data_IF_148785184747
#
_entry.id   IF_148785184747
#
_cell.length_a   1.000
_cell.length_b   1.000
_cell.length_c   1.000
_cell.angle_alpha   90.00
_cell.angle_beta   90.00
_cell.angle_gamma   90.00
#
_symmetry.space_group_name_H-M   'P 1'
#
loop_
_entity.id
_entity.type
_entity.pdbx_description
1 polymer ?
#
# COMPACT_ATOMS: atom_id res chain seq x y z
N UNK A 1 -20.82 -5.34 -13.40
CA UNK A 1 -20.05 -4.11 -13.29
C UNK A 1 -20.53 -2.94 -14.67
N UNK A 2 -21.21 -2.02 -14.30
CA UNK A 2 -22.00 -0.98 -15.09
C UNK A 2 -20.84 0.16 -15.21
N UNK A 3 -21.31 1.02 -16.45
CA UNK A 3 -20.77 2.54 -16.14
C UNK A 3 -21.35 3.20 -15.20
N UNK A 4 -20.72 4.03 -14.32
CA UNK A 4 -20.73 4.93 -13.52
C UNK A 4 -21.75 6.10 -13.70
N UNK A 5 -23.11 6.00 -13.16
CA UNK A 5 -23.80 7.15 -13.20
C UNK A 5 -23.58 8.72 -13.85
N UNK A 6 -24.19 9.29 -14.22
CA UNK A 6 -23.08 10.77 -15.00
C UNK A 6 -23.46 11.55 -13.24
N UNK A 7 -24.93 11.32 -12.38
CA UNK A 7 -24.73 11.65 -10.89
C UNK A 7 -23.46 11.60 -10.03
N UNK A 8 -22.60 10.04 -10.35
CA UNK A 8 -21.65 10.25 -9.97
C UNK A 8 -20.43 11.33 -10.43
N UNK A 9 -20.60 11.21 -11.33
CA UNK A 9 -19.50 11.87 -12.54
C UNK A 9 -19.39 13.48 -12.76
N UNK A 10 -21.07 13.81 -12.10
CA UNK A 10 -20.92 15.31 -11.56
C UNK A 10 -20.65 15.93 -10.16
N UNK A 11 -20.22 14.29 -9.40
CA UNK A 11 -19.55 14.69 -8.34
C UNK A 11 -20.87 14.93 -7.09
N UNK A 12 -21.73 14.60 -7.03
CA UNK A 12 -22.59 14.40 -6.06
C UNK A 12 -22.41 13.57 -4.96
N UNK A 13 -21.41 12.52 -5.45
CA UNK A 13 -20.94 11.34 -4.24
C UNK A 13 -20.29 11.60 -3.16
N UNK A 14 -19.58 13.18 -3.22
CA UNK A 14 -19.00 13.86 -2.10
C UNK A 14 -19.46 14.98 -2.05
N UNK A 15 -20.24 15.74 -2.94
CA UNK A 15 -20.38 17.29 -2.46
C UNK A 15 -21.80 16.68 -2.05
N UNK A 16 -22.53 17.59 -0.76
CA UNK A 16 -21.72 18.73 0.12
C UNK A 16 -20.61 18.05 1.18
N UNK A 17 -20.58 16.82 1.67
CA UNK A 17 -20.46 16.27 3.11
C UNK A 17 -18.91 16.21 3.24
N UNK A 18 -18.56 15.54 1.64
CA UNK A 18 -16.51 15.38 1.85
C UNK A 18 -15.78 16.26 0.75
N UNK A 19 -16.51 17.35 0.20
CA UNK A 19 -16.09 18.21 -0.55
C UNK A 19 -16.98 19.38 -0.54
N UNK A 20 -16.60 20.87 -0.69
CA UNK A 20 -16.81 21.95 -0.77
C UNK A 20 -18.01 22.48 -2.04
N UNK A 21 -17.63 21.59 -3.47
CA UNK A 21 -18.17 22.48 -4.74
C UNK A 21 -18.30 21.09 -5.48
N UNK A 22 -19.16 21.12 -6.10
CA UNK A 22 -19.42 19.83 -7.01
C UNK A 22 -18.09 19.66 -8.00
N UNK A 23 -17.27 20.29 -7.96
CA UNK A 23 -16.21 20.54 -9.28
C UNK A 23 -15.10 19.74 -8.55
N UNK A 24 -15.01 19.38 -6.87
CA UNK A 24 -13.89 18.84 -6.20
C UNK A 24 -14.20 17.43 -6.30
N UNK A 25 -15.78 17.11 -6.08
CA UNK A 25 -16.36 16.14 -6.11
C UNK A 25 -15.70 15.30 -7.66
N UNK A 26 -16.26 16.02 -8.96
CA UNK A 26 -15.55 15.84 -9.80
C UNK A 26 -14.53 15.31 -10.44
N UNK A 27 -13.21 16.13 -9.44
CA UNK A 27 -12.11 15.48 -9.89
C UNK A 27 -12.11 14.41 -8.71
N UNK A 28 -12.60 13.58 -7.95
CA UNK A 28 -12.55 12.51 -7.00
C UNK A 28 -13.12 11.26 -8.37
N UNK A 29 -14.71 12.22 -8.84
CA UNK A 29 -14.70 10.53 -9.54
C UNK A 29 -13.74 10.26 -10.32
N UNK A 30 -13.12 11.29 -11.34
CA UNK A 30 -12.35 11.35 -12.28
C UNK A 30 -11.11 10.60 -11.83
N UNK A 31 -10.26 10.59 -10.81
CA UNK A 31 -9.28 9.99 -10.41
C UNK A 31 -9.78 8.69 -10.12
N UNK A 32 -10.91 8.12 -9.42
CA UNK A 32 -10.94 6.85 -9.26
C UNK A 32 -11.50 5.87 -9.57
N UNK A 33 -10.25 4.76 -9.42
CA UNK A 33 -9.89 3.80 -10.44
C UNK A 33 -10.87 2.64 -10.13
N UNK A 34 -11.57 2.43 -11.71
CA UNK A 34 -12.41 1.56 -12.31
C UNK A 34 -12.11 0.45 -12.91
N UNK A 35 -12.82 -0.78 -12.98
CA UNK A 35 -12.36 -1.45 -14.61
C UNK A 35 -13.22 -1.54 -15.66
N UNK A 36 -12.73 -1.55 -16.49
CA UNK A 36 -13.47 -1.99 -17.93
C UNK A 36 -15.21 -2.53 -17.74
N UNK A 37 -15.75 -1.67 -18.22
CA UNK A 37 -17.16 -2.54 -17.64
C UNK A 37 -17.77 -3.67 -18.61
N UNK A 38 -18.03 -4.57 -18.12
CA UNK A 38 -18.20 -5.49 -18.83
C UNK A 38 -17.13 -7.20 -18.85
N UNK A 39 -15.94 -6.66 -18.10
CA UNK A 39 -14.68 -7.38 -17.81
C UNK A 39 -15.08 -8.23 -16.73
N UNK A 40 -15.58 -7.40 -15.60
CA UNK A 40 -15.81 -8.51 -14.23
C UNK A 40 -17.27 -8.45 -13.91
N UNK A 41 -17.78 -9.82 -13.55
CA UNK A 41 -18.82 -9.99 -12.77
C UNK A 41 -19.27 -9.25 -12.09
N UNK A 42 -18.14 -10.05 -10.76
CA UNK A 42 -18.37 -9.58 -9.44
C UNK A 42 -16.82 -9.82 -8.78
N UNK A 43 -16.64 -9.57 -7.61
CA UNK A 43 -15.72 -10.09 -6.57
C UNK A 43 -15.89 -11.41 -5.36
N UNK A 44 -15.35 -12.04 -5.34
CA UNK A 44 -15.20 -12.84 -4.38
C UNK A 44 -13.70 -12.90 -3.67
N UNK A 45 -14.39 -13.16 -2.41
CA UNK A 45 -13.13 -13.10 -1.03
C UNK A 45 -13.36 -14.40 -0.15
N UNK A 46 -11.98 -14.28 0.16
CA UNK A 46 -11.91 -15.49 1.17
C UNK A 46 -10.39 -15.56 2.17
N UNK A 47 -10.43 -15.65 3.79
CA UNK A 47 -9.18 -15.93 3.94
C UNK A 47 -8.33 -16.71 3.29
N UNK A 48 -7.10 -16.48 3.03
CA UNK A 48 -6.19 -17.03 2.02
C UNK A 48 -5.66 -18.59 2.13
N UNK A 49 -6.07 -18.42 3.37
CA UNK A 49 -5.76 -20.42 4.19
C UNK A 49 -6.79 -21.03 3.88
N UNK A 50 -7.99 -20.74 3.37
CA UNK A 50 -9.48 -21.48 3.49
C UNK A 50 -10.02 -20.93 2.06
N UNK A 51 -9.35 -20.73 0.91
CA UNK A 51 -9.59 -20.19 -0.29
C UNK A 51 -9.95 -21.23 -0.83
N UNK A 52 -10.90 -21.63 -1.58
CA UNK A 52 -11.37 -22.78 -2.82
C UNK A 52 -11.05 -22.64 -4.20
N UNK A 53 -10.53 -21.23 -4.20
CA UNK A 53 -10.43 -20.62 -5.19
C UNK A 53 -8.82 -20.00 -5.33
N UNK A 54 -8.56 -19.57 -6.65
CA UNK A 54 -7.15 -19.18 -7.26
C UNK A 54 -7.42 -17.34 -6.92
N UNK A 55 -6.85 -16.97 -5.72
CA UNK A 55 -6.92 -15.43 -6.12
C UNK A 55 -6.04 -14.53 -6.82
N UNK A 56 -6.50 -13.20 -7.58
CA UNK A 56 -5.94 -12.65 -8.49
C UNK A 56 -4.75 -11.89 -7.62
N UNK A 57 -5.44 -11.13 -6.01
CA UNK A 57 -4.16 -10.50 -5.53
C UNK A 57 -4.68 -11.39 -4.05
N UNK A 58 -3.30 -11.19 -3.00
CA UNK A 58 -4.08 -10.85 -1.54
C UNK A 58 -3.86 -9.42 -0.98
N UNK A 59 -4.84 -9.48 -0.02
CA UNK A 59 -5.06 -8.35 0.63
C UNK A 59 -4.86 -8.39 2.23
N UNK A 60 -3.69 -7.69 2.37
CA UNK A 60 -3.60 -8.12 4.42
C UNK A 60 -3.44 -6.79 4.73
N UNK A 61 -4.13 -6.59 5.87
CA UNK A 61 -4.13 -5.53 6.64
C UNK A 61 -2.90 -5.92 7.75
N UNK A 62 -2.18 -4.83 7.95
CA UNK A 62 -1.04 -4.92 8.76
C UNK A 62 -0.94 -3.08 9.64
N UNK A 63 -0.01 -3.60 10.27
CA UNK A 63 -0.01 -2.42 10.86
C UNK A 63 1.48 -1.53 10.39
N UNK A 64 2.44 -0.64 10.59
CA UNK A 64 3.24 0.55 9.85
C UNK A 64 4.09 -0.51 10.15
N UNK A 65 4.91 -1.19 10.83
CA UNK A 65 5.93 -2.18 10.55
C UNK A 65 6.12 -3.09 9.88
N UNK A 66 4.82 -3.93 9.83
CA UNK A 66 4.71 -5.14 9.03
C UNK A 66 4.68 -4.61 7.62
N UNK A 67 4.23 -3.53 7.70
CA UNK A 67 4.01 -2.46 6.14
C UNK A 67 5.46 -2.75 5.57
N UNK A 68 6.22 -1.70 6.88
CA UNK A 68 7.71 -1.45 6.52
C UNK A 68 8.57 -2.72 5.46
N UNK A 69 8.38 -4.15 6.18
CA UNK A 69 9.37 -5.51 6.01
C UNK A 69 8.51 -5.85 4.82
N UNK A 70 7.21 -5.67 4.64
CA UNK A 70 6.57 -5.76 2.78
C UNK A 70 7.28 -5.05 2.10
N UNK A 71 7.68 -3.65 2.13
CA UNK A 71 8.06 -2.64 1.23
C UNK A 71 9.38 -3.20 1.22
N UNK A 72 10.15 -3.17 2.03
CA UNK A 72 11.51 -3.77 2.14
C UNK A 72 11.99 -5.00 1.39
N UNK A 73 10.87 -5.96 1.27
CA UNK A 73 11.10 -7.33 1.09
C UNK A 73 10.57 -6.96 -0.91
N UNK A 74 9.71 -6.37 -0.81
CA UNK A 74 9.43 -5.82 -2.89
C UNK A 74 10.16 -4.81 -3.27
N UNK A 75 11.30 -4.59 -2.52
CA UNK A 75 12.13 -3.35 -2.57
C UNK A 75 13.40 -4.36 -3.17
N UNK A 76 14.06 -5.45 -2.46
CA UNK A 76 14.65 -6.38 -2.67
C UNK A 76 15.45 -6.49 -3.97
N UNK A 77 14.14 -7.16 -4.89
CA UNK A 77 14.55 -7.53 -5.99
C UNK A 77 14.75 -6.47 -6.89
N UNK A 78 14.11 -5.20 -6.91
CA UNK A 78 14.06 -4.19 -8.31
C UNK A 78 14.62 -3.16 -7.46
N UNK A 79 15.00 -2.81 -6.93
CA UNK A 79 15.05 -1.27 -5.66
C UNK A 79 14.22 -0.05 -6.37
N UNK A 80 13.02 -0.25 -6.81
CA UNK A 80 12.09 0.34 -7.11
C UNK A 80 11.05 0.89 -5.62
N UNK A 81 11.06 2.23 -5.17
CA UNK A 81 9.99 2.77 -4.48
C UNK A 81 8.37 2.28 -5.19
N UNK A 82 7.53 2.23 -4.13
CA UNK A 82 6.15 1.75 -4.40
C UNK A 82 5.26 3.32 -4.80
N UNK A 83 4.74 3.71 -5.92
CA UNK A 83 3.90 4.39 -6.30
C UNK A 83 2.38 4.27 -6.05
N UNK A 84 1.49 4.81 -5.02
CA UNK A 84 0.54 4.46 -4.88
C UNK A 84 0.07 5.87 -4.76
N UNK A 85 -1.43 5.63 -4.87
CA UNK A 85 -2.31 7.21 -4.88
C UNK A 85 -3.05 6.83 -3.63
N UNK A 86 -3.04 7.41 -2.00
CA UNK A 86 -3.19 7.49 -0.84
C UNK A 86 -4.58 8.68 -1.26
N UNK A 87 -5.92 7.59 -0.67
CA UNK A 87 -7.15 8.41 -0.59
C UNK A 87 -7.47 8.05 1.15
N UNK A 88 -8.55 8.66 1.57
CA UNK A 88 -9.43 8.38 2.66
C UNK A 88 -10.40 7.83 2.76
N UNK A 89 -10.69 7.63 0.70
CA UNK A 89 -11.86 6.91 0.46
C UNK A 89 -11.79 5.50 -0.45
N UNK A 90 -12.95 4.84 0.03
CA UNK A 90 -12.75 3.68 -0.67
C UNK A 90 -11.90 3.14 -1.05
N UNK A 91 -11.39 2.70 0.63
CA UNK A 91 -9.59 1.88 0.54
C UNK A 91 -9.82 0.79 0.27
N UNK A 92 -11.11 -0.31 -0.51
CA UNK A 92 -11.35 -1.53 -0.86
C UNK A 92 -11.01 -1.32 -2.63
N UNK A 93 -11.39 -0.50 -2.55
CA UNK A 93 -11.10 -0.25 -4.58
C UNK A 93 -9.95 0.56 -4.80
N UNK A 94 -9.12 1.33 -4.04
CA UNK A 94 -7.76 1.43 -3.93
C UNK A 94 -6.87 0.58 -4.08
N UNK A 95 -7.20 -0.41 -2.66
CA UNK A 95 -5.94 -1.95 -2.76
C UNK A 95 -6.12 -2.73 -3.99
N UNK A 96 -7.88 -3.07 -4.76
CA UNK A 96 -7.80 -3.89 -5.47
C UNK A 96 -7.53 -3.57 -6.93
N UNK A 97 -8.41 -2.54 -7.70
CA UNK A 97 -8.35 -1.81 -9.06
C UNK A 97 -7.27 -1.65 -9.30
N UNK A 98 -6.10 -0.80 -8.61
CA UNK A 98 -4.85 -0.49 -9.07
C UNK A 98 -3.46 -1.52 -9.37
N UNK A 99 -4.56 -2.61 -8.39
CA UNK A 99 -3.04 -3.76 -7.77
C UNK A 99 -3.45 -4.18 -9.54
N UNK A 100 -4.45 -4.79 -9.54
CA UNK A 100 -5.20 -5.42 -10.91
C UNK A 100 -4.80 -5.39 -12.08
N UNK A 101 -4.82 -3.57 -11.87
CA UNK A 101 -4.40 -2.99 -13.33
C UNK A 101 -3.11 -3.27 -14.01
N UNK A 102 -2.42 -2.34 -12.72
CA UNK A 102 -0.90 -2.40 -12.88
C UNK A 102 0.11 -3.49 -13.12
N UNK A 103 -0.47 -4.84 -11.99
CA UNK A 103 0.16 -6.02 -11.89
C UNK A 103 1.27 -5.78 -10.77
N UNK A 104 1.09 -5.06 -9.80
CA UNK A 104 2.11 -4.37 -8.77
C UNK A 104 1.59 -4.38 -7.54
N UNK A 105 2.00 -3.91 -6.34
CA UNK A 105 1.59 -4.03 -5.33
C UNK A 105 0.87 -2.84 -4.90
N UNK A 106 -0.11 -2.50 -4.03
CA UNK A 106 -0.60 -1.34 -3.46
C UNK A 106 -0.65 -1.02 -2.16
N UNK A 107 -0.65 -0.35 -1.73
CA UNK A 107 -0.78 0.41 -0.46
C UNK A 107 -1.79 1.55 -0.20
N UNK A 108 -2.97 1.22 0.83
CA UNK A 108 -4.54 1.64 0.79
C UNK A 108 -4.28 2.26 2.09
N UNK A 109 -4.85 2.97 2.69
CA UNK A 109 -5.41 3.25 4.23
C UNK A 109 -6.96 2.71 4.36
N UNK A 110 -7.20 2.34 5.65
CA UNK A 110 -8.43 2.26 6.04
C UNK A 110 -9.45 3.94 6.06
N UNK A 111 -10.82 3.47 5.23
CA UNK A 111 -11.28 4.58 5.12
C UNK A 111 -12.53 4.38 6.00
N UNK A 112 -13.20 5.56 6.10
CA UNK A 112 -14.68 5.34 7.04
C UNK A 112 -15.56 4.32 7.01
N UNK A 113 -15.54 3.69 5.89
CA UNK A 113 -16.29 2.01 5.58
C UNK A 113 -15.62 1.37 6.27
N UNK A 114 -14.04 1.22 5.97
CA UNK A 114 -13.43 -0.17 6.56
C UNK A 114 -13.28 -0.01 7.78
N UNK A 115 -13.24 0.83 8.56
CA UNK A 115 -13.03 1.33 10.07
C UNK A 115 -14.25 1.04 10.77
N UNK A 116 -15.72 1.22 10.65
CA UNK A 116 -16.86 1.61 11.06
C UNK A 116 -17.83 0.50 10.73
N UNK A 117 -17.35 -0.31 9.21
CA UNK A 117 -18.23 -1.36 9.18
C UNK A 117 -17.42 -2.71 9.25
N UNK A 118 -16.28 -2.34 8.57
CA UNK A 118 -15.43 -3.62 8.49
C UNK A 118 -14.33 -3.91 9.67
N UNK A 119 -14.40 -2.63 10.35
CA UNK A 119 -13.49 -2.93 11.78
C UNK A 119 -12.27 -2.70 11.65
N UNK A 120 -11.61 -1.84 10.73
CA UNK A 120 -10.40 -1.90 10.75
C UNK A 120 -9.88 -1.16 11.68
N UNK A 121 -8.52 -1.04 12.18
CA UNK A 121 -8.17 -0.84 13.61
C UNK A 121 -7.25 0.64 13.32
N UNK A 122 -7.12 2.10 14.12
CA UNK A 122 -6.53 3.07 14.32
C UNK A 122 -4.66 2.70 13.30
N UNK A 123 -4.27 1.66 13.41
CA UNK A 123 -3.27 1.47 13.23
C UNK A 123 -2.94 0.63 12.09
N UNK A 124 -3.79 0.20 11.42
CA UNK A 124 -4.28 -0.68 10.47
C UNK A 124 -3.67 0.21 9.10
N UNK A 125 -3.37 -0.43 8.35
CA UNK A 125 -2.95 -0.25 6.57
C UNK A 125 -3.24 -1.05 5.78
N UNK A 126 -3.18 -0.88 4.60
CA UNK A 126 -3.76 -2.43 3.54
C UNK A 126 -2.54 -2.55 2.75
N UNK A 127 -1.72 -3.56 2.87
CA UNK A 127 -0.99 -3.84 1.61
C UNK A 127 -1.77 -5.03 0.83
N UNK A 128 -1.51 -4.93 -0.97
CA UNK A 128 -2.40 -5.38 -1.85
C UNK A 128 -0.68 -6.04 -2.69
N UNK A 129 -0.97 -7.56 -2.96
CA UNK A 129 0.48 -8.21 -3.32
C UNK A 129 -0.69 -8.66 -4.55
N UNK A 130 -0.15 -8.44 -5.57
CA UNK A 130 -0.61 -9.64 -7.21
C UNK A 130 -0.58 -10.82 -6.90
N UNK A 131 -1.14 -12.24 -7.41
CA UNK A 131 -0.73 -13.42 -7.10
C UNK A 131 0.56 -13.28 -8.28
N UNK A 132 0.83 -12.98 -9.03
CA UNK A 132 2.56 -12.96 -9.84
C UNK A 132 3.09 -12.50 -8.98
N UNK A 133 3.68 -11.65 -7.80
CA UNK A 133 4.16 -10.91 -7.32
C UNK A 133 4.73 -11.89 -5.74
N UNK A 134 3.58 -12.83 -5.24
CA UNK A 134 3.44 -13.53 -3.93
C UNK A 134 5.43 -14.35 -4.19
N UNK A 135 5.33 -14.97 -5.40
CA UNK A 135 6.79 -15.29 -4.83
C UNK A 135 8.16 -14.92 -4.65
N UNK A 136 7.96 -13.61 -5.54
CA UNK A 136 9.05 -12.54 -5.02
C UNK A 136 8.67 -11.73 -4.23
N UNK A 137 7.94 -11.64 -3.35
CA UNK A 137 7.60 -11.21 -1.73
C UNK A 137 8.34 -11.86 -1.03
N UNK A 138 7.98 -13.23 -0.81
CA UNK A 138 8.32 -14.51 0.08
C UNK A 138 9.83 -14.52 0.14
N UNK A 139 10.53 -14.24 -1.06
CA UNK A 139 11.88 -14.43 -1.48
C UNK A 139 12.35 -12.97 -0.53
N UNK A 140 11.71 -12.00 -1.18
CA UNK A 140 12.03 -10.64 -0.34
C UNK A 140 12.02 -11.05 1.34
N UNK A 141 10.74 -11.27 1.99
CA UNK A 141 10.73 -11.20 3.08
C UNK A 141 11.78 -12.40 3.95
N UNK A 142 12.10 -13.37 3.17
CA UNK A 142 13.30 -14.30 3.45
C UNK A 142 14.66 -13.55 3.19
N UNK A 143 15.12 -13.00 2.31
CA UNK A 143 16.25 -12.48 2.55
C UNK A 143 16.29 -11.25 3.48
N UNK A 144 15.40 -10.61 3.90
CA UNK A 144 15.30 -9.23 4.54
C UNK A 144 15.76 -9.83 6.27
N UNK A 145 14.97 -10.87 6.52
CA UNK A 145 15.10 -11.45 7.41
C UNK A 145 16.32 -12.16 8.07
N UNK A 146 17.06 -12.32 7.18
CA UNK A 146 18.31 -12.61 7.20
C UNK A 146 19.09 -11.95 7.11
N UNK A 147 19.19 -10.57 6.92
CA UNK A 147 19.90 -9.41 6.74
C UNK A 147 19.74 -8.71 8.14
N UNK A 148 18.53 -9.16 9.02
CA UNK A 148 18.15 -8.55 10.47
C UNK A 148 16.87 -7.89 10.36
N UNK A 149 16.23 -7.68 9.57
CA UNK A 149 14.78 -6.87 9.07
C UNK A 149 13.98 -7.49 9.43
N UNK A 150 13.81 -7.83 11.03
CA UNK A 150 12.29 -8.70 11.48
C UNK A 150 11.57 -8.70 12.48
N UNK A 151 10.54 -9.30 12.52
CA UNK A 151 10.10 -8.69 13.90
C UNK A 151 10.51 -10.14 14.83
N UNK A 152 10.20 -9.86 16.08
CA UNK A 152 10.17 -8.15 16.73
C UNK A 152 11.10 -7.44 17.06
N UNK A 153 11.33 -5.94 16.72
CA UNK A 153 12.45 -5.35 16.74
C UNK A 153 12.72 -4.89 18.77
N UNK A 154 14.28 -4.75 18.13
CA UNK A 154 14.99 -4.10 19.79
C UNK A 154 14.42 -2.95 19.73
N UNK A 155 13.57 -2.13 19.85
CA UNK A 155 13.40 -0.54 20.03
C UNK A 155 15.07 -0.08 20.98
N UNK A 156 15.78 0.41 20.30
CA UNK A 156 17.17 1.54 21.30
C UNK A 156 17.14 2.89 20.72
N UNK A 157 17.19 4.09 22.00
CA UNK A 157 17.16 5.06 21.50
C UNK A 157 19.01 5.31 21.46
N UNK A 158 19.43 5.68 20.10
CA UNK A 158 20.96 6.17 19.86
C UNK A 158 21.17 7.45 20.04
N UNK A 159 21.47 8.34 20.94
CA UNK A 159 21.99 9.31 20.99
C UNK A 159 22.60 10.19 20.36
N UNK A 160 23.63 9.13 19.76
CA UNK A 160 23.84 9.13 18.63
C UNK A 160 24.21 8.14 17.62
N UNK A 161 23.88 8.58 16.44
CA UNK A 161 23.72 7.13 15.61
C UNK A 161 25.11 6.57 15.04
N UNK A 162 25.24 5.60 15.56
CA UNK A 162 26.71 5.27 14.87
C UNK A 162 26.54 4.69 13.42
N UNK A 163 27.08 5.30 12.33
CA UNK A 163 27.05 5.10 10.95
C UNK A 163 27.46 4.30 10.58
N UNK A 164 27.19 2.83 9.83
CA UNK A 164 27.76 1.52 9.91
C UNK A 164 27.99 1.50 8.19
N UNK A 165 28.26 0.80 7.54
CA UNK A 165 28.81 0.46 6.42
C UNK A 165 28.67 1.24 5.27
N UNK A 166 27.58 1.38 4.36
CA UNK A 166 27.37 2.05 3.31
C UNK A 166 26.86 3.26 3.89
N UNK A 167 26.79 3.65 4.83
CA UNK A 167 26.24 4.95 5.35
C UNK A 167 27.40 5.49 5.45
N UNK A 168 28.33 5.54 6.48
CA UNK A 168 29.95 5.92 7.03
C UNK A 168 30.71 6.21 5.86
N UNK A 169 30.37 4.88 4.85
CA UNK A 169 31.24 5.60 3.46
C UNK A 169 30.92 6.55 2.39
N UNK A 170 29.50 6.67 2.63
CA UNK A 170 28.71 8.00 1.96
C UNK A 170 29.57 9.05 2.91
N UNK A 171 29.34 9.28 4.09
CA UNK A 171 29.49 10.44 5.07
C UNK A 171 31.13 10.69 5.06
N UNK A 172 31.43 9.67 4.31
CA UNK A 172 33.27 10.41 4.28
C UNK A 172 33.44 10.82 3.07
N UNK A 173 32.81 9.95 1.81
CA UNK A 173 32.67 11.00 0.72
C UNK A 173 32.56 11.95 0.57
N UNK A 174 31.45 12.46 1.43
CA UNK A 174 30.84 13.56 1.25
C UNK A 174 31.57 14.75 2.38
N UNK A 175 31.90 14.31 3.32
CA UNK A 175 33.02 15.06 3.78
C UNK A 175 32.64 15.28 5.18
N UNK A 176 31.23 14.76 5.77
CA UNK A 176 30.84 15.06 7.03
C UNK A 176 31.47 14.70 7.96
N UNK A 177 32.15 14.02 7.89
CA UNK A 177 32.94 13.09 9.09
C UNK A 177 34.02 14.06 9.59
N UNK A 178 34.58 14.96 8.46
CA UNK A 178 35.78 15.52 8.63
C UNK A 178 36.09 16.95 9.04
N UNK A 179 34.49 17.49 9.45
CA UNK A 179 34.41 18.48 10.08
C UNK A 179 34.70 19.22 11.51
N UNK A 180 34.83 18.31 11.97
CA UNK A 180 35.40 18.42 13.47
C UNK A 180 37.40 18.69 14.13
N UNK A 181 37.76 19.24 13.25
CA UNK A 181 39.22 20.05 13.34
C UNK A 181 39.19 21.16 13.81
#
# INVERSE_FOLDING_TARGET
>A
LEEPPEYFMEGHNRYPEDVKTLEAGRHYAEEFPRFSVGKYVGVVSAPLKSASFDPDLVMIYCDSEQLNLMLLAREYKEGYNLKCALSGHAACVYAVVPAIKSGKCQVAVPCRGDRWAAMAESHEMIFSVPRKRLDDLVTGLRHIENSGSKLPHVRRVHPEREMEGSYKKIANMMEYLKRDK
#
